data_IF_321175351038
#
_entry.id   IF_321175351038
#
_cell.length_a   1.000
_cell.length_b   1.000
_cell.length_c   1.000
_cell.angle_alpha   90.00
_cell.angle_beta   90.00
_cell.angle_gamma   90.00
#
_symmetry.space_group_name_H-M   'P 1'
#
loop_
_entity.id
_entity.type
_entity.pdbx_description
1 polymer ?
#
# COMPACT_ATOMS: atom_id res chain seq x y z
N UNK A 1 -1.66 -18.39 -5.51
CA UNK A 1 -1.21 -16.73 -5.64
C UNK A 1 -0.56 -15.63 -4.42
N UNK A 2 0.52 -15.18 -4.90
CA UNK A 2 1.87 -14.96 -3.87
C UNK A 2 0.96 -13.47 -3.99
N UNK A 3 1.00 -12.67 -2.26
CA UNK A 3 1.03 -11.26 -2.36
C UNK A 3 1.94 -10.51 -1.37
N UNK A 4 2.11 -9.14 -1.87
CA UNK A 4 3.13 -8.22 -1.07
C UNK A 4 3.03 -7.35 -0.57
N UNK A 5 3.06 -6.64 0.62
CA UNK A 5 2.65 -5.35 1.20
C UNK A 5 3.84 -5.02 1.94
N UNK A 6 3.58 -3.37 2.08
CA UNK A 6 4.69 -2.31 2.32
C UNK A 6 4.21 -1.58 3.58
N UNK A 7 4.58 -1.62 4.64
CA UNK A 7 4.23 -0.73 6.05
C UNK A 7 5.17 0.65 5.80
N UNK A 8 5.01 1.53 5.32
CA UNK A 8 6.07 2.78 5.82
C UNK A 8 5.46 3.41 7.47
N UNK A 9 6.64 2.92 8.21
CA UNK A 9 6.36 3.93 9.49
C UNK A 9 7.35 5.14 9.72
N UNK A 10 6.24 6.04 9.83
CA UNK A 10 6.86 7.76 10.22
C UNK A 10 6.73 7.25 11.83
N UNK A 11 7.30 8.69 12.01
CA UNK A 11 8.08 9.16 13.64
C UNK A 11 6.65 9.01 14.61
N UNK A 12 7.04 8.56 15.81
CA UNK A 12 5.98 8.30 16.52
C UNK A 12 4.55 6.92 16.69
N UNK A 13 5.45 6.02 16.02
CA UNK A 13 5.03 4.52 15.74
C UNK A 13 3.71 4.42 14.85
N UNK A 14 3.71 5.57 13.77
CA UNK A 14 2.39 5.93 12.87
C UNK A 14 2.74 5.54 11.64
N UNK A 15 1.90 4.44 11.06
CA UNK A 15 1.62 3.48 9.63
C UNK A 15 1.48 3.93 8.81
N UNK A 16 1.41 4.15 7.51
CA UNK A 16 0.77 4.81 6.35
C UNK A 16 0.06 3.77 6.28
N UNK A 17 -1.74 4.02 5.73
CA UNK A 17 -2.50 3.15 5.57
C UNK A 17 -3.15 4.14 4.33
N UNK A 18 -3.89 3.31 3.36
CA UNK A 18 -4.88 3.93 2.32
C UNK A 18 -6.00 3.02 2.07
N UNK A 19 -6.66 4.10 1.92
CA UNK A 19 -8.40 3.70 1.44
C UNK A 19 -8.34 3.88 -0.24
N UNK A 20 -8.81 2.62 -0.84
CA UNK A 20 -8.64 2.69 -1.85
C UNK A 20 -10.35 3.41 -2.12
N UNK A 21 -10.88 3.86 -3.63
CA UNK A 21 -12.11 4.32 -3.88
C UNK A 21 -13.13 3.18 -3.90
N UNK A 22 -12.75 1.93 -4.09
CA UNK A 22 -13.60 1.06 -4.20
C UNK A 22 -13.93 -0.02 -3.06
N UNK A 23 -13.49 0.72 -2.06
CA UNK A 23 -13.38 -0.26 -0.35
C UNK A 23 -13.44 0.98 0.30
N UNK A 24 -13.87 0.32 1.23
CA UNK A 24 -14.56 0.84 2.82
C UNK A 24 -13.18 0.89 3.94
N UNK A 25 -12.61 -0.26 3.78
CA UNK A 25 -11.61 -0.74 4.90
C UNK A 25 -10.25 -0.01 4.35
N UNK A 26 -9.57 0.96 5.88
CA UNK A 26 -7.80 1.12 5.17
C UNK A 26 -7.28 -0.26 5.40
N UNK A 27 -6.26 0.00 3.82
CA UNK A 27 -5.53 -1.21 4.05
C UNK A 27 -3.88 -0.47 4.21
N UNK A 28 -3.35 -1.66 4.01
CA UNK A 28 -1.48 -1.63 3.81
C UNK A 28 -1.53 -1.72 2.18
N UNK A 29 -0.64 -0.88 1.52
CA UNK A 29 -0.55 -0.50 -0.38
C UNK A 29 0.12 -2.13 -0.12
N UNK A 30 -0.70 -3.04 -1.07
CA UNK A 30 -0.35 -4.44 -1.10
C UNK A 30 -0.96 -4.54 -2.82
N UNK A 31 -0.53 -5.53 -3.02
CA UNK A 31 -0.72 -6.27 -4.41
C UNK A 31 -0.60 -7.54 -4.54
N UNK A 32 -0.39 -8.01 -5.43
CA UNK A 32 -0.56 -9.80 -6.25
C UNK A 32 1.09 -9.20 -6.98
N UNK A 33 2.03 -10.58 -6.35
CA UNK A 33 3.11 -10.68 -7.08
C UNK A 33 3.50 -11.49 -8.40
N UNK A 34 3.95 -10.74 -9.61
CA UNK A 34 3.73 -10.84 -10.60
C UNK A 34 5.05 -12.16 -11.41
N UNK A 35 4.97 -13.08 -12.06
CA UNK A 35 5.50 -14.09 -12.60
C UNK A 35 7.11 -13.37 -12.45
N UNK A 36 7.92 -13.91 -12.31
CA UNK A 36 9.27 -13.39 -12.55
C UNK A 36 9.14 -12.20 -11.64
N UNK A 37 9.01 -11.62 -10.81
CA UNK A 37 8.61 -10.85 -10.07
C UNK A 37 9.36 -10.70 -8.46
N UNK A 38 10.26 -10.55 -7.85
CA UNK A 38 10.54 -10.22 -6.19
C UNK A 38 9.10 -9.55 -5.83
N UNK A 39 9.10 -10.48 -4.23
CA UNK A 39 8.03 -9.93 -3.22
C UNK A 39 8.28 -8.24 -3.30
N UNK A 40 9.64 -7.75 -3.27
CA UNK A 40 9.97 -6.76 -2.56
C UNK A 40 9.45 -5.65 -3.61
N UNK A 41 10.15 -6.21 -5.24
CA UNK A 41 9.64 -5.08 -6.11
C UNK A 41 8.02 -5.86 -6.49
N UNK A 42 7.17 -6.33 -6.25
CA UNK A 42 5.84 -6.25 -6.42
C UNK A 42 5.61 -5.13 -5.54
N UNK A 43 6.02 -5.35 -4.14
CA UNK A 43 5.26 -3.79 -2.67
C UNK A 43 5.98 -3.13 -3.37
N UNK A 44 6.99 -2.55 -3.94
CA UNK A 44 7.52 -1.22 -4.54
C UNK A 44 6.56 -0.85 -5.44
N UNK A 45 6.38 -1.33 -6.95
CA UNK A 45 5.23 -1.04 -7.80
C UNK A 45 4.19 -0.92 -7.27
N UNK A 46 3.22 -1.94 -6.31
CA UNK A 46 2.23 -1.44 -6.04
C UNK A 46 2.12 0.26 -5.13
N UNK A 47 2.86 -0.25 -4.20
CA UNK A 47 3.19 1.28 -3.59
C UNK A 47 3.21 2.51 -4.24
N UNK A 48 3.76 2.80 -5.56
CA UNK A 48 3.79 3.87 -6.55
C UNK A 48 2.30 3.62 -7.19
N UNK A 49 1.46 2.50 -7.99
CA UNK A 49 0.25 2.72 -8.12
C UNK A 49 -0.29 2.88 -7.45
N UNK A 50 -1.04 2.44 -6.10
CA UNK A 50 -1.82 2.83 -5.28
C UNK A 50 -1.70 4.48 -5.33
N UNK A 51 -0.49 5.25 -5.07
CA UNK A 51 -0.52 6.73 -4.38
C UNK A 51 -0.29 7.64 -5.54
N UNK A 52 -0.71 7.09 -6.75
CA UNK A 52 -1.21 7.62 -7.62
C UNK A 52 -3.10 7.44 -8.43
N UNK A 53 -3.40 6.72 -7.40
CA UNK A 53 -4.70 6.56 -8.00
C UNK A 53 -5.56 6.66 -7.03
N UNK A 54 -5.02 7.12 -5.52
CA UNK A 54 -5.55 7.29 -4.43
C UNK A 54 -6.13 8.81 -4.55
N UNK A 55 -7.79 9.04 -3.81
CA UNK A 55 -8.30 10.70 -3.76
C UNK A 55 -7.34 11.43 -3.16
N UNK A 56 -7.86 12.78 -2.73
CA UNK A 56 -6.76 13.83 -1.99
C UNK A 56 -6.69 13.41 -0.61
N UNK A 57 -7.93 12.69 -0.14
CA UNK A 57 -7.58 11.98 1.51
C UNK A 57 -7.43 10.95 1.47
N UNK A 58 -6.64 9.54 0.19
CA UNK A 58 -7.10 8.45 0.30
C UNK A 58 -5.61 7.98 1.18
N UNK A 59 -4.81 9.04 1.73
CA UNK A 59 -3.59 8.55 2.98
C UNK A 59 -3.94 8.89 4.25
N UNK A 60 -3.71 8.24 5.15
CA UNK A 60 -3.34 8.28 6.46
C UNK A 60 -2.45 7.66 7.16
N UNK A 61 -1.83 8.52 7.96
CA UNK A 61 -0.84 7.93 8.91
C UNK A 61 -1.96 7.61 10.67
N UNK A 62 -2.08 6.64 10.71
CA UNK A 62 -2.78 5.83 11.99
C UNK A 62 -2.10 4.98 13.16
N UNK A 63 -2.11 5.08 14.42
CA UNK A 63 -0.93 4.44 15.52
C UNK A 63 -1.38 3.23 15.36
#
# INVERSE_FOLDING_TARGET
MTSACVALVAPGNHVLMVKASYKNEWTFPSGVVDMGESPAQAAQRELFRMMKSLPPNGFRFLR
#
